data_IF_513749372060
#
_entry.id   IF_513749372060
#
_cell.length_a   1.000
_cell.length_b   1.000
_cell.length_c   1.000
_cell.angle_alpha   90.00
_cell.angle_beta   90.00
_cell.angle_gamma   90.00
#
_symmetry.space_group_name_H-M   'P 1'
#
loop_
_entity.id
_entity.type
_entity.pdbx_description
1 polymer ?
#
# COMPACT_ATOMS: atom_id res chain seq x y z
N UNK A 1 14.67 -29.75 -15.37
CA UNK A 1 13.93 -28.68 -15.75
C UNK A 1 12.42 -28.95 -16.35
N UNK A 2 11.59 -28.23 -15.36
CA UNK A 2 9.87 -28.48 -16.42
C UNK A 2 10.08 -27.78 -17.72
N UNK A 3 9.65 -28.58 -18.41
CA UNK A 3 9.41 -27.77 -19.81
C UNK A 3 8.84 -26.10 -20.02
N UNK A 4 9.63 -25.50 -20.66
CA UNK A 4 8.83 -24.21 -20.46
C UNK A 4 7.43 -24.59 -21.30
N UNK A 5 6.77 -23.23 -20.53
CA UNK A 5 4.91 -23.57 -21.07
C UNK A 5 5.55 -23.04 -22.34
N UNK A 6 4.58 -23.52 -23.44
CA UNK A 6 4.82 -22.72 -24.87
C UNK A 6 3.98 -20.88 -24.78
N UNK A 7 4.52 -20.78 -26.04
CA UNK A 7 4.56 -19.19 -25.53
C UNK A 7 3.02 -18.83 -25.10
N UNK A 8 2.94 -17.79 -24.77
CA UNK A 8 1.72 -16.84 -24.08
C UNK A 8 1.15 -17.85 -22.78
N UNK A 9 1.12 -18.92 -22.83
CA UNK A 9 0.33 -20.04 -22.06
C UNK A 9 1.18 -19.51 -20.42
N UNK A 10 0.63 -19.42 -19.49
CA UNK A 10 0.42 -19.19 -18.11
C UNK A 10 -0.59 -19.89 -17.41
N UNK A 11 -0.11 -20.55 -16.32
CA UNK A 11 -0.98 -21.04 -15.14
C UNK A 11 -1.11 -20.64 -13.85
N UNK A 12 -2.23 -20.70 -12.82
CA UNK A 12 -2.65 -20.34 -11.55
C UNK A 12 -3.27 -21.12 -10.95
N UNK A 13 -2.54 -21.36 -10.07
CA UNK A 13 -3.94 -22.22 -8.97
C UNK A 13 -4.47 -21.67 -7.90
N UNK A 14 -5.78 -21.67 -7.73
CA UNK A 14 -6.28 -21.32 -7.11
C UNK A 14 -6.13 -21.82 -5.78
N UNK A 15 -7.01 -21.26 -4.97
CA UNK A 15 -7.39 -21.09 -3.06
C UNK A 15 -7.33 -23.17 -2.88
N UNK A 16 -8.52 -23.40 -3.56
CA UNK A 16 -8.70 -24.78 -3.54
C UNK A 16 -7.36 -25.77 -4.29
N UNK A 17 -6.38 -25.35 -4.90
CA UNK A 17 -5.41 -26.77 -5.13
C UNK A 17 -6.21 -27.10 -6.90
N UNK A 18 -7.04 -25.86 -7.46
CA UNK A 18 -7.01 -25.98 -8.70
C UNK A 18 -5.75 -25.19 -9.67
N UNK A 19 -5.71 -26.09 -10.80
CA UNK A 19 -4.66 -25.37 -11.76
C UNK A 19 -6.02 -25.13 -12.80
N UNK A 20 -5.84 -23.50 -13.13
CA UNK A 20 -5.75 -22.67 -14.42
C UNK A 20 -5.38 -22.59 -15.29
N UNK A 21 -5.48 -22.61 -16.79
CA UNK A 21 -4.41 -22.27 -17.86
C UNK A 21 -5.03 -21.19 -18.45
N UNK A 22 -4.05 -20.38 -18.89
CA UNK A 22 -4.53 -19.19 -19.92
C UNK A 22 -3.78 -18.16 -20.74
N UNK A 23 -4.23 -18.01 -21.94
CA UNK A 23 -3.34 -17.72 -22.79
C UNK A 23 -3.47 -15.78 -22.36
N UNK A 24 -2.24 -15.71 -22.67
CA UNK A 24 -1.92 -13.71 -22.70
C UNK A 24 -1.36 -13.37 -23.85
N UNK A 25 -1.62 -12.71 -25.11
CA UNK A 25 -1.39 -12.06 -26.08
C UNK A 25 -1.47 -10.60 -25.57
N UNK A 26 -0.39 -10.04 -26.07
CA UNK A 26 -0.39 -8.51 -25.37
C UNK A 26 -1.41 -7.94 -26.78
N UNK A 27 -2.26 -6.86 -25.80
CA UNK A 27 -3.21 -6.44 -26.94
C UNK A 27 -4.53 -7.06 -26.66
N UNK A 28 -4.43 -8.35 -26.34
CA UNK A 28 -5.93 -9.16 -26.45
C UNK A 28 -6.18 -8.87 -25.15
N UNK A 29 -7.62 -10.01 -24.94
CA UNK A 29 -7.91 -10.26 -23.74
C UNK A 29 -7.63 -11.37 -23.06
N UNK A 30 -7.23 -12.21 -22.47
CA UNK A 30 -6.97 -13.08 -21.17
C UNK A 30 -8.03 -13.65 -21.56
N UNK A 31 -7.51 -15.29 -22.52
CA UNK A 31 -8.24 -16.28 -22.41
C UNK A 31 -8.27 -17.23 -21.08
N UNK A 32 -9.09 -17.58 -20.71
CA UNK A 32 -9.02 -18.92 -19.87
C UNK A 32 -9.63 -20.39 -20.79
N UNK A 33 -8.25 -21.28 -20.66
CA UNK A 33 -8.36 -22.14 -21.66
C UNK A 33 -8.78 -23.49 -19.97
N UNK A 34 -10.63 -24.07 -20.64
CA UNK A 34 -10.80 -24.96 -19.26
C UNK A 34 -10.85 -26.16 -19.21
N UNK A 35 -10.41 -26.75 -20.65
CA UNK A 35 -10.04 -27.88 -21.18
C UNK A 35 -9.07 -28.79 -20.13
N UNK A 36 -8.57 -29.74 -19.94
CA UNK A 36 -7.65 -30.62 -19.16
C UNK A 36 -6.46 -30.24 -20.27
N UNK A 37 -5.00 -30.18 -18.94
CA UNK A 37 -3.93 -29.62 -19.63
C UNK A 37 -3.23 -31.26 -20.30
N UNK A 38 -2.81 -30.88 -21.08
CA UNK A 38 -1.86 -31.99 -22.46
C UNK A 38 -3.03 -32.66 -22.95
N UNK A 39 -4.37 -32.46 -23.15
CA UNK A 39 -5.68 -33.25 -24.36
C UNK A 39 -5.56 -32.23 -24.96
N UNK A 40 -5.93 -33.24 -26.70
CA UNK A 40 -6.11 -32.86 -27.75
C UNK A 40 -6.95 -31.38 -27.90
N UNK A 41 -8.08 -31.48 -26.77
CA UNK A 41 -9.32 -30.13 -26.07
C UNK A 41 -8.34 -29.27 -26.41
N UNK A 42 -7.56 -29.52 -25.12
CA UNK A 42 -6.85 -27.50 -24.55
C UNK A 42 -6.02 -27.30 -25.69
N UNK A 43 -5.07 -28.20 -26.25
CA UNK A 43 -4.70 -27.71 -27.46
C UNK A 43 -5.09 -27.28 -28.76
N UNK A 44 -6.41 -27.65 -29.17
CA UNK A 44 -7.30 -26.87 -29.94
C UNK A 44 -7.42 -25.27 -29.34
N UNK A 45 -8.21 -25.53 -28.01
CA UNK A 45 -8.61 -24.24 -27.40
C UNK A 45 -7.24 -23.57 -27.56
N UNK A 46 -6.55 -23.63 -27.13
CA UNK A 46 -4.70 -22.96 -27.38
C UNK A 46 -4.40 -22.17 -28.66
N UNK A 47 -4.38 -22.85 -29.41
CA UNK A 47 -4.95 -22.72 -30.59
C UNK A 47 -5.63 -21.27 -31.74
N UNK A 48 -7.01 -21.82 -30.80
CA UNK A 48 -8.13 -21.03 -31.24
C UNK A 48 -7.65 -19.41 -30.40
N UNK A 49 -7.42 -19.51 -29.12
CA UNK A 49 -6.89 -18.25 -28.25
C UNK A 49 -5.95 -17.87 -28.95
N UNK A 50 -5.00 -18.20 -29.53
CA UNK A 50 -3.85 -17.55 -30.19
C UNK A 50 -4.25 -16.89 -31.49
N UNK A 51 -5.34 -17.68 -32.30
CA UNK A 51 -5.61 -16.88 -33.71
C UNK A 51 -6.81 -16.27 -33.55
N UNK A 52 -7.44 -15.89 -32.21
CA UNK A 52 -8.19 -14.85 -31.92
C UNK A 52 -9.69 -15.92 -31.88
N UNK A 53 -9.80 -16.87 -32.59
CA UNK A 53 -11.00 -17.14 -32.88
C UNK A 53 -11.97 -17.61 -31.98
N UNK A 54 -11.45 -17.52 -30.75
CA UNK A 54 -12.09 -17.53 -29.51
C UNK A 54 -12.61 -16.34 -29.22
N UNK A 55 -14.02 -15.99 -29.64
CA UNK A 55 -14.50 -14.76 -28.95
C UNK A 55 -14.89 -14.93 -27.52
N UNK A 56 -13.82 -14.19 -26.80
CA UNK A 56 -14.23 -14.44 -25.28
C UNK A 56 -15.46 -13.48 -25.19
N UNK A 57 -16.88 -14.22 -25.07
CA UNK A 57 -17.91 -13.89 -24.55
C UNK A 57 -17.58 -13.18 -23.46
N UNK A 58 -17.61 -12.08 -22.98
CA UNK A 58 -17.30 -11.61 -22.22
C UNK A 58 -17.26 -12.59 -20.90
N UNK A 59 -16.30 -12.74 -20.11
CA UNK A 59 -16.95 -13.96 -18.64
C UNK A 59 -18.69 -13.15 -17.87
N UNK A 60 -19.56 -14.14 -18.04
CA UNK A 60 -20.24 -13.78 -16.76
C UNK A 60 -19.76 -13.31 -15.78
N UNK A 61 -18.97 -12.82 -15.27
CA UNK A 61 -18.69 -11.80 -14.24
C UNK A 61 -20.09 -11.52 -13.78
N UNK A 62 -19.79 -12.45 -12.38
CA UNK A 62 -21.19 -12.87 -11.64
C UNK A 62 -20.96 -11.01 -10.88
N UNK A 63 -21.13 -10.38 -11.36
CA UNK A 63 -22.06 -9.00 -11.65
C UNK A 63 -23.16 -9.21 -11.06
N UNK A 64 -23.68 -9.95 -9.82
CA UNK A 64 -24.65 -9.37 -9.44
C UNK A 64 -24.92 -7.82 -10.21
N UNK A 65 -26.05 -8.47 -10.61
CA UNK A 65 -27.00 -6.98 -10.71
C UNK A 65 -27.08 -6.86 -9.08
N UNK A 66 -26.35 -5.71 -9.30
CA UNK A 66 -26.74 -5.33 -7.81
C UNK A 66 -27.82 -4.31 -8.07
N UNK A 67 -29.31 -4.80 -7.14
CA UNK A 67 -30.14 -4.39 -6.93
C UNK A 67 -30.12 -2.55 -6.63
N UNK A 68 -30.14 -1.50 -7.54
CA UNK A 68 -29.43 -0.73 -6.88
C UNK A 68 -30.65 -0.06 -5.66
N UNK A 69 -29.63 0.02 -5.07
CA UNK A 69 -29.24 0.56 -3.53
C UNK A 69 -30.71 0.95 -3.18
N UNK A 70 -31.26 0.56 -2.46
CA UNK A 70 -32.48 0.83 -1.56
C UNK A 70 -32.11 2.40 -1.34
N UNK A 71 -33.49 3.45 -1.60
CA UNK A 71 -33.55 4.45 -1.32
C UNK A 71 -33.13 4.44 0.54
N UNK A 72 -32.38 5.26 1.03
CA UNK A 72 -32.08 5.49 2.57
C UNK A 72 -31.07 4.10 3.29
N UNK A 73 -30.71 3.51 2.32
CA UNK A 73 -29.95 2.47 2.76
C UNK A 73 -28.15 3.06 2.77
N UNK A 74 -27.77 1.92 3.88
CA UNK A 74 -26.43 2.28 4.05
C UNK A 74 -25.25 2.24 2.22
N UNK A 75 -25.59 1.53 1.70
CA UNK A 75 -25.15 1.38 0.63
C UNK A 75 -25.51 2.80 -0.11
N UNK A 76 -27.06 3.23 -0.42
CA UNK A 76 -27.16 4.46 -0.78
C UNK A 76 -26.20 5.67 -0.63
N UNK A 77 -26.02 5.31 0.73
CA UNK A 77 -25.17 6.76 1.61
C UNK A 77 -23.73 6.90 0.78
N UNK A 78 -23.37 5.43 0.95
CA UNK A 78 -21.60 5.06 0.07
C UNK A 78 -21.60 5.58 -1.36
N UNK A 79 -22.69 5.17 -2.15
CA UNK A 79 -22.61 5.56 -3.28
C UNK A 79 -23.02 7.49 -3.35
N UNK A 80 -23.74 7.90 -2.60
CA UNK A 80 -23.51 9.54 -2.65
C UNK A 80 -22.36 10.23 -2.03
N UNK A 81 -21.45 9.38 -1.22
CA UNK A 81 -20.43 9.53 -0.79
C UNK A 81 -19.47 10.09 -1.72
N UNK A 82 -19.37 8.40 -2.56
CA UNK A 82 -18.46 8.45 -3.53
C UNK A 82 -18.16 9.58 -4.34
N UNK A 83 -19.69 9.84 -5.09
CA UNK A 83 -19.72 11.35 -5.99
C UNK A 83 -19.47 12.27 -5.68
N UNK A 84 -19.94 12.87 -4.48
CA UNK A 84 -19.46 14.25 -3.57
C UNK A 84 -17.62 14.33 -3.71
N UNK A 85 -17.99 15.56 -3.68
CA UNK A 85 -16.76 16.63 -3.63
C UNK A 85 -15.79 16.41 -2.65
N UNK A 86 -16.15 15.98 -1.33
CA UNK A 86 -15.34 15.68 -0.22
C UNK A 86 -14.41 14.81 -0.43
N UNK A 87 -15.14 13.51 -1.19
CA UNK A 87 -14.42 11.97 -1.46
C UNK A 87 -13.49 12.04 -2.67
N UNK A 88 -13.91 13.18 -3.59
CA UNK A 88 -12.97 12.79 -4.60
C UNK A 88 -12.09 14.41 -3.87
N UNK A 89 -11.92 14.64 -3.24
CA UNK A 89 -11.09 15.31 -3.14
C UNK A 89 -9.55 14.94 -1.91
N UNK A 90 -9.49 13.93 -1.47
CA UNK A 90 -8.66 12.49 -1.20
C UNK A 90 -7.69 12.15 -2.24
N UNK A 91 -6.71 12.09 -1.43
CA UNK A 91 -6.30 11.20 -2.07
C UNK A 91 -6.60 9.54 -2.65
N UNK A 92 -5.83 9.52 -3.83
CA UNK A 92 -6.61 8.29 -4.76
C UNK A 92 -6.25 6.97 -3.97
N UNK A 93 -5.35 6.74 -3.59
CA UNK A 93 -4.86 5.93 -2.52
C UNK A 93 -5.96 5.70 -0.94
N UNK A 94 -6.56 7.19 -0.60
CA UNK A 94 -7.58 6.99 0.42
C UNK A 94 -8.43 6.56 0.10
N UNK A 95 -8.86 6.98 -1.24
CA UNK A 95 -10.24 6.88 -1.91
C UNK A 95 -10.78 5.30 -1.95
N UNK A 96 -9.27 4.52 -2.74
CA UNK A 96 -9.74 3.19 -2.52
C UNK A 96 -9.34 2.67 -1.71
N UNK A 97 -8.65 2.80 -0.51
CA UNK A 97 -8.77 2.05 0.62
C UNK A 97 -10.23 2.05 1.43
N UNK A 98 -10.80 3.37 1.71
CA UNK A 98 -11.94 3.90 1.80
C UNK A 98 -12.88 3.20 1.59
N UNK A 99 -13.51 2.97 -0.31
CA UNK A 99 -14.56 2.38 -0.72
C UNK A 99 -14.26 1.21 -0.75
N UNK A 100 -12.90 0.32 -0.75
CA UNK A 100 -12.85 -1.35 0.13
C UNK A 100 -13.30 -1.50 1.15
N UNK A 101 -12.93 -0.44 1.85
CA UNK A 101 -13.56 -1.07 3.80
C UNK A 101 -15.13 -1.08 3.18
N UNK A 102 -15.82 0.57 2.98
CA UNK A 102 -17.08 0.27 3.42
C UNK A 102 -18.40 -0.66 2.15
N UNK A 103 -17.50 -1.02 0.84
CA UNK A 103 -18.08 -1.90 0.51
C UNK A 103 -17.99 -3.28 0.76
N UNK A 104 -16.94 -3.69 1.41
CA UNK A 104 -16.85 -4.80 2.14
C UNK A 104 -18.04 -4.99 3.31
N UNK A 105 -17.97 -3.76 3.89
CA UNK A 105 -18.87 -3.63 4.62
C UNK A 105 -20.61 -4.24 4.59
N UNK A 106 -20.51 -3.59 3.20
CA UNK A 106 -22.05 -3.54 2.83
C UNK A 106 -22.10 -4.84 1.97
N UNK A 107 -21.40 -5.79 2.01
CA UNK A 107 -21.10 -7.19 1.63
C UNK A 107 -21.50 -8.28 2.77
N UNK A 108 -21.50 -7.47 4.00
CA UNK A 108 -21.42 -8.41 5.49
C UNK A 108 -22.72 -8.67 6.00
N UNK A 109 -22.88 -10.11 6.34
CA UNK A 109 -24.53 -9.70 6.85
C UNK A 109 -24.29 -9.83 8.37
N UNK A 110 -25.68 -9.29 8.88
CA UNK A 110 -26.04 -9.06 10.20
C UNK A 110 -25.86 -10.61 10.92
N UNK A 111 -26.51 -10.21 12.11
CA UNK A 111 -26.18 -11.64 13.43
C UNK A 111 -28.19 -12.30 12.78
N UNK A 112 -28.44 -11.00 12.33
CA UNK A 112 -30.14 -11.59 11.41
C UNK A 112 -29.99 -12.28 10.03
N UNK A 113 -28.89 -12.56 9.38
CA UNK A 113 -28.99 -12.36 8.19
C UNK A 113 -29.03 -11.76 6.85
N UNK A 114 -29.20 -10.44 6.88
CA UNK A 114 -29.14 -8.86 6.36
C UNK A 114 -28.41 -8.41 6.23
N UNK A 115 -27.60 -8.26 4.49
CA UNK A 115 -26.99 -7.23 4.64
C UNK A 115 -26.71 -5.76 5.23
N UNK A 116 -25.68 -5.34 5.52
CA UNK A 116 -25.51 -4.07 6.32
C UNK A 116 -25.53 -2.77 4.88
N UNK A 117 -25.29 -3.33 4.03
CA UNK A 117 -25.56 -2.47 2.66
C UNK A 117 -27.09 -1.91 2.68
N UNK A 118 -28.07 -2.65 3.16
CA UNK A 118 -29.39 -2.81 2.60
C UNK A 118 -30.02 -2.54 3.94
N UNK A 119 -29.74 -2.31 5.15
CA UNK A 119 -29.98 -1.78 6.27
C UNK A 119 -30.22 -0.09 6.60
N UNK A 120 -30.98 0.78 7.13
CA UNK A 120 -31.34 2.02 6.64
C UNK A 120 -30.42 3.11 7.99
N UNK A 121 -29.98 3.70 7.30
CA UNK A 121 -28.41 4.22 7.77
C UNK A 121 -28.92 5.24 9.08
N UNK A 122 -30.13 5.53 8.30
CA UNK A 122 -30.51 6.56 9.67
C UNK A 122 -30.44 5.94 11.36
N UNK A 123 -31.14 4.64 11.44
CA UNK A 123 -31.52 3.71 12.25
C UNK A 123 -29.85 3.33 12.85
N UNK A 124 -28.77 3.47 12.60
CA UNK A 124 -27.24 3.16 12.71
C UNK A 124 -27.18 3.90 14.26
N UNK A 125 -26.80 3.14 15.13
CA UNK A 125 -26.69 3.81 16.70
C UNK A 125 -25.43 3.42 16.54
N UNK A 126 -24.96 4.26 17.98
CA UNK A 126 -23.20 3.91 18.31
C UNK A 126 -23.13 2.40 18.59
N UNK A 127 -23.98 1.62 19.36
CA UNK A 127 -24.23 0.31 19.71
C UNK A 127 -24.19 -0.56 18.80
N UNK A 128 -24.60 0.06 17.67
CA UNK A 128 -24.31 -0.74 16.36
C UNK A 128 -23.21 -1.02 15.68
N UNK A 129 -22.14 0.02 15.53
CA UNK A 129 -21.06 0.71 15.23
C UNK A 129 -19.93 0.17 16.48
N UNK A 130 -20.20 -0.05 17.51
CA UNK A 130 -19.36 -0.69 18.44
C UNK A 130 -19.24 -2.46 17.90
N UNK A 131 -20.82 -2.82 18.10
CA UNK A 131 -20.68 -4.32 17.57
C UNK A 131 -19.59 -4.90 16.31
N UNK A 132 -20.11 -4.18 15.41
CA UNK A 132 -18.79 -3.83 13.97
C UNK A 132 -17.40 -4.09 14.33
N UNK A 133 -17.13 -2.94 15.24
CA UNK A 133 -15.76 -2.89 15.76
C UNK A 133 -15.67 -4.07 16.31
N UNK A 134 -16.37 -4.79 17.34
CA UNK A 134 -16.11 -5.73 17.99
C UNK A 134 -15.84 -7.28 17.56
N UNK A 135 -16.81 -7.25 16.49
CA UNK A 135 -17.07 -8.07 15.78
C UNK A 135 -15.11 -8.39 14.76
N UNK A 136 -14.23 -7.61 14.85
CA UNK A 136 -13.06 -7.51 14.77
C UNK A 136 -12.18 -7.44 15.39
N UNK A 137 -12.36 -7.85 16.57
CA UNK A 137 -11.41 -7.39 17.73
C UNK A 137 -9.97 -7.87 17.62
N UNK A 138 -10.00 -9.33 16.99
CA UNK A 138 -8.76 -10.26 16.36
C UNK A 138 -7.71 -9.57 15.42
N UNK A 139 -8.54 -8.70 15.05
CA UNK A 139 -8.14 -7.39 14.18
C UNK A 139 -8.24 -6.03 14.86
N UNK A 140 -7.38 -5.68 15.26
CA UNK A 140 -8.01 -4.38 15.52
C UNK A 140 -7.29 -3.42 14.88
N UNK A 141 -6.49 -3.18 14.16
CA UNK A 141 -6.34 -2.46 13.15
C UNK A 141 -7.13 -2.39 11.82
N UNK A 142 -8.26 -3.43 11.50
CA UNK A 142 -9.02 -3.70 10.86
C UNK A 142 -10.14 -2.79 11.64
N UNK A 143 -10.66 -3.51 12.38
CA UNK A 143 -11.88 -2.55 13.22
C UNK A 143 -11.38 -1.11 13.34
N UNK A 144 -10.41 -0.97 13.75
CA UNK A 144 -10.26 0.56 13.87
C UNK A 144 -9.95 1.42 12.28
N UNK A 145 -10.04 0.69 11.07
CA UNK A 145 -9.94 1.28 9.94
C UNK A 145 -11.30 1.23 9.66
N UNK A 146 -12.26 0.32 9.69
CA UNK A 146 -13.81 0.22 9.33
C UNK A 146 -14.51 1.88 10.41
N UNK A 147 -13.98 1.84 11.49
CA UNK A 147 -14.75 3.01 12.64
C UNK A 147 -14.02 4.59 11.97
N UNK A 148 -12.62 4.70 11.56
CA UNK A 148 -12.48 5.62 10.54
C UNK A 148 -13.09 5.80 9.21
N UNK A 149 -13.65 4.97 8.95
CA UNK A 149 -14.34 4.89 7.47
C UNK A 149 -15.89 5.52 8.19
N UNK A 150 -16.55 4.86 8.89
CA UNK A 150 -17.93 5.52 9.11
C UNK A 150 -17.87 6.47 9.35
N UNK A 151 -16.69 7.45 10.41
CA UNK A 151 -16.66 8.27 11.30
C UNK A 151 -16.67 9.07 10.22
N UNK A 152 -16.12 8.69 8.79
CA UNK A 152 -15.70 10.51 7.84
C UNK A 152 -17.46 9.97 7.19
N UNK A 153 -17.76 8.40 6.43
CA UNK A 153 -19.15 8.80 5.74
C UNK A 153 -20.43 9.36 6.53
N UNK A 154 -20.42 9.25 7.81
CA UNK A 154 -21.12 9.89 8.31
C UNK A 154 -21.22 11.14 8.46
N UNK A 155 -19.63 11.76 8.82
CA UNK A 155 -19.42 13.54 8.20
C UNK A 155 -19.64 13.74 7.76
N UNK A 156 -19.69 13.41 6.45
CA UNK A 156 -20.29 13.81 5.44
C UNK A 156 -21.47 13.65 5.03
N UNK A 157 -22.27 12.62 5.76
CA UNK A 157 -23.73 12.84 5.74
C UNK A 157 -24.35 13.87 6.73
N UNK A 158 -23.79 14.35 7.40
CA UNK A 158 -23.93 15.11 8.25
C UNK A 158 -24.05 16.74 7.59
N UNK A 159 -22.79 16.76 6.82
CA UNK A 159 -22.15 18.21 5.97
C UNK A 159 -23.54 18.46 4.74
N UNK A 160 -24.03 17.05 4.07
CA UNK A 160 -25.04 17.28 3.25
C UNK A 160 -26.52 16.88 3.55
N UNK A 161 -26.90 17.33 5.42
CA UNK A 161 -28.18 17.01 6.02
C UNK A 161 -29.30 15.93 5.63
N UNK A 162 -28.23 14.74 5.10
CA UNK A 162 -28.64 13.48 5.07
C UNK A 162 -28.80 12.55 6.84
N UNK A 163 -28.02 12.98 7.73
CA UNK A 163 -28.43 12.66 8.79
C UNK A 163 -27.65 13.74 9.95
N UNK A 164 -28.97 13.13 11.16
CA UNK A 164 -28.49 14.67 12.05
C UNK A 164 -27.43 14.12 12.82
N UNK A 165 -27.05 13.17 13.19
CA UNK A 165 -25.66 12.83 13.88
C UNK A 165 -24.78 11.68 12.94
N UNK A 166 -23.24 11.81 14.06
CA UNK A 166 -22.39 10.51 13.53
C UNK A 166 -22.82 9.59 15.09
N UNK A 167 -23.01 8.57 14.47
CA UNK A 167 -23.41 7.30 14.95
C UNK A 167 -22.00 6.75 15.13
N UNK A 168 -20.99 7.08 14.65
CA UNK A 168 -19.21 6.42 15.10
C UNK A 168 -19.02 7.62 15.48
N UNK A 169 -19.14 8.80 15.94
CA UNK A 169 -18.06 9.84 16.59
C UNK A 169 -17.83 9.51 18.02
N UNK A 170 -18.53 8.59 18.95
CA UNK A 170 -18.14 8.60 20.55
C UNK A 170 -17.66 7.56 20.18
N UNK A 171 -17.71 6.07 19.31
CA UNK A 171 -16.99 4.81 19.44
C UNK A 171 -15.37 4.84 19.68
N UNK A 172 -15.24 4.22 20.84
CA UNK A 172 -13.55 4.24 21.05
C UNK A 172 -12.85 3.38 20.62
N UNK A 173 -11.94 3.96 19.69
CA UNK A 173 -10.76 2.55 19.08
C UNK A 173 -10.43 1.82 19.61
N UNK A 174 -10.25 0.28 19.71
CA UNK A 174 -9.27 -0.83 19.98
C UNK A 174 -8.07 -0.58 20.54
N UNK A 175 -7.10 -0.76 21.14
CA UNK A 175 -6.19 -0.61 21.44
C UNK A 175 -4.88 -1.07 20.36
N UNK A 176 -3.83 -0.65 19.73
CA UNK A 176 -2.70 -1.07 19.17
C UNK A 176 -2.60 -2.67 19.05
N UNK A 177 -2.55 -3.59 18.36
CA UNK A 177 -1.57 -5.15 18.40
C UNK A 177 0.03 -4.55 19.00
N UNK A 178 0.07 -3.52 18.59
CA UNK A 178 1.75 -3.02 19.01
C UNK A 178 1.76 -1.56 19.44
N UNK A 179 2.04 -2.00 20.72
CA UNK A 179 1.79 -0.09 21.43
C UNK A 179 2.96 0.58 21.09
N UNK A 180 4.26 -0.13 20.94
CA UNK A 180 5.42 0.52 19.99
C UNK A 180 5.16 1.04 18.82
N UNK A 181 4.90 0.08 18.07
CA UNK A 181 4.24 -0.28 16.58
C UNK A 181 5.16 -0.54 15.65
N UNK A 182 5.68 -0.44 14.87
CA UNK A 182 6.44 -0.60 13.95
C UNK A 182 8.06 -0.42 14.44
N UNK A 183 8.38 -2.21 14.28
CA UNK A 183 9.72 -1.84 14.98
C UNK A 183 10.87 -1.10 13.83
N UNK A 184 12.21 -0.53 15.17
CA UNK A 184 13.29 -0.07 14.17
C UNK A 184 14.09 -0.90 13.73
N UNK A 185 14.95 -0.74 12.83
CA UNK A 185 15.75 -1.33 12.24
C UNK A 185 17.17 -1.21 13.24
N UNK A 186 18.02 -2.32 13.86
CA UNK A 186 19.36 -2.18 14.21
C UNK A 186 20.37 -2.24 13.37
N UNK A 187 21.55 -2.07 14.48
CA UNK A 187 22.94 -1.92 13.10
C UNK A 187 22.76 -3.54 12.90
N UNK A 188 22.58 -4.62 13.83
CA UNK A 188 22.97 -6.09 13.02
C UNK A 188 21.81 -6.29 11.98
N UNK A 189 20.47 -5.23 12.22
CA UNK A 189 19.68 -5.98 10.89
C UNK A 189 20.10 -5.21 9.49
N UNK A 190 20.98 -3.90 9.65
CA UNK A 190 21.29 -3.13 8.57
C UNK A 190 22.82 -4.61 8.24
N UNK A 191 23.77 -4.53 9.13
CA UNK A 191 24.71 -5.54 8.31
C UNK A 191 23.97 -6.50 7.89
N UNK A 192 22.93 -7.91 8.77
CA UNK A 192 22.58 -8.98 7.65
C UNK A 192 22.07 -8.41 6.49
N UNK A 193 21.22 -7.06 6.10
CA UNK A 193 21.09 -6.77 4.70
C UNK A 193 22.08 -7.02 3.87
N UNK A 194 22.74 -5.96 4.18
CA UNK A 194 23.97 -5.94 3.26
C UNK A 194 24.92 -6.92 2.86
N UNK A 195 25.11 -7.91 4.12
CA UNK A 195 25.32 -9.31 3.67
C UNK A 195 25.13 -9.87 2.42
N UNK A 196 23.37 -10.05 2.82
CA UNK A 196 22.51 -10.83 1.68
C UNK A 196 22.52 -9.92 0.27
N UNK A 197 22.42 -8.68 0.52
CA UNK A 197 22.80 -7.53 -0.62
C UNK A 197 24.19 -6.79 -0.98
N UNK A 198 25.07 -7.06 -1.33
CA UNK A 198 26.29 -6.71 -1.95
C UNK A 198 25.67 -5.46 -2.75
N UNK A 199 27.03 -4.67 -2.62
CA UNK A 199 27.41 -3.67 -3.49
C UNK A 199 27.00 -3.92 -4.97
N UNK A 200 26.13 -3.08 -5.97
CA UNK A 200 25.65 -3.08 -6.96
C UNK A 200 24.37 -3.96 -7.37
N UNK A 201 23.97 -4.21 -5.93
CA UNK A 201 22.67 -5.01 -5.99
C UNK A 201 21.02 -3.61 -6.04
N UNK A 202 20.46 -4.19 -6.53
CA UNK A 202 18.99 -2.77 -6.29
C UNK A 202 18.49 -3.10 -4.95
N UNK A 203 18.57 -4.46 -4.04
CA UNK A 203 18.69 -4.13 -2.57
C UNK A 203 19.28 -3.02 -1.84
N UNK A 204 20.54 -3.25 -2.06
CA UNK A 204 21.79 -3.00 -1.42
C UNK A 204 21.68 -1.11 -1.92
N UNK A 205 20.64 -0.76 -3.08
CA UNK A 205 21.02 0.95 -3.57
C UNK A 205 19.76 1.12 -2.52
N UNK A 206 18.79 0.17 -2.63
CA UNK A 206 17.52 0.98 -1.87
C UNK A 206 17.86 1.35 -0.10
N UNK A 207 18.69 0.24 0.05
CA UNK A 207 19.09 0.49 1.54
C UNK A 207 19.75 1.54 1.83
N UNK A 208 20.70 2.21 0.88
CA UNK A 208 21.54 3.15 1.00
C UNK A 208 20.84 4.51 0.92
N UNK A 209 19.68 4.64 0.13
CA UNK A 209 18.65 6.19 -0.18
C UNK A 209 17.99 5.78 1.15
N UNK A 210 17.49 4.70 2.00
CA UNK A 210 16.80 5.00 2.88
C UNK A 210 17.67 5.81 4.17
N UNK A 211 18.91 5.04 4.23
CA UNK A 211 20.07 5.09 5.16
C UNK A 211 20.29 6.63 5.02
N UNK A 212 20.41 7.03 4.08
CA UNK A 212 21.05 8.89 3.72
C UNK A 212 20.36 9.84 3.87
N UNK A 213 18.97 9.74 3.58
CA UNK A 213 18.07 10.53 2.90
C UNK A 213 16.91 10.49 3.99
N UNK A 214 16.69 9.00 4.80
CA UNK A 214 15.70 8.71 5.69
C UNK A 214 14.24 9.14 5.26
N UNK A 215 13.73 8.85 4.08
CA UNK A 215 12.35 9.22 3.35
C UNK A 215 11.30 7.90 3.63
N UNK A 216 10.29 8.62 3.02
CA UNK A 216 9.14 7.08 2.88
C UNK A 216 9.67 6.15 1.99
N UNK A 217 8.70 5.30 2.20
CA UNK A 217 9.18 4.10 0.63
C UNK A 217 8.19 4.74 -0.27
N UNK A 218 7.09 5.84 0.05
CA UNK A 218 6.61 6.39 -1.10
C UNK A 218 7.23 7.57 -2.23
N UNK A 219 8.66 7.50 -1.47
CA UNK A 219 9.43 8.65 -2.27
C UNK A 219 10.59 8.04 -2.61
N UNK A 220 10.85 7.49 -2.00
CA UNK A 220 12.39 6.83 -2.48
C UNK A 220 12.39 6.07 -3.56
N UNK A 221 11.10 5.25 -4.12
CA UNK A 221 10.94 4.57 -5.49
C UNK A 221 11.38 5.83 -6.62
N UNK A 222 10.61 6.68 -6.27
CA UNK A 222 10.31 7.77 -7.36
C UNK A 222 11.53 8.45 -7.23
N UNK A 223 12.56 8.44 -6.66
CA UNK A 223 13.65 9.35 -6.74
C UNK A 223 14.89 8.80 -8.09
N UNK A 224 15.18 9.85 -9.02
CA UNK A 224 16.02 9.72 -10.00
C UNK A 224 16.84 10.76 -10.34
N UNK A 225 17.53 10.06 -11.65
CA UNK A 225 18.89 11.09 -11.90
C UNK A 225 18.42 12.26 -11.75
N UNK A 226 17.24 13.41 -12.57
CA UNK A 226 16.85 14.57 -12.70
C UNK A 226 16.90 14.90 -11.39
N UNK A 227 16.20 14.59 -10.01
CA UNK A 227 16.70 15.17 -8.68
C UNK A 227 17.90 15.21 -8.16
N UNK A 228 18.79 14.76 -8.71
CA UNK A 228 20.19 14.85 -8.54
C UNK A 228 21.04 16.27 -9.08
N UNK A 229 21.18 17.25 -8.20
CA UNK A 229 22.22 18.35 -8.48
C UNK A 229 23.38 18.49 -7.46
N UNK A 230 24.73 18.62 -7.98
CA UNK A 230 25.91 19.15 -6.79
C UNK A 230 25.78 18.97 -5.67
N UNK A 231 25.76 17.26 -5.60
CA UNK A 231 25.58 16.43 -4.25
C UNK A 231 24.53 16.43 -3.37
N UNK A 232 23.18 17.04 -3.94
CA UNK A 232 22.16 16.55 -3.36
C UNK A 232 21.08 16.13 -3.90
N UNK A 233 19.66 15.56 -3.38
CA UNK A 233 19.12 14.95 -4.10
C UNK A 233 17.41 15.80 -3.69
N UNK A 234 16.88 16.55 -4.17
CA UNK A 234 15.43 17.93 -4.17
C UNK A 234 14.57 17.02 -4.99
N UNK A 235 13.66 17.01 -3.85
CA UNK A 235 11.92 16.42 -4.17
C UNK A 235 11.35 16.73 -3.34
N UNK A 236 9.68 16.97 -3.79
CA UNK A 236 8.41 16.81 -3.20
C UNK A 236 7.88 15.79 -2.40
N UNK A 237 7.92 15.67 -1.09
CA UNK A 237 7.39 14.39 -0.57
C UNK A 237 5.83 14.17 -0.43
N UNK A 238 6.10 12.56 -1.53
CA UNK A 238 4.36 12.07 -2.12
C UNK A 238 3.47 12.52 -0.74
N UNK A 239 3.33 11.76 0.20
CA UNK A 239 2.43 12.19 0.83
C UNK A 239 2.04 13.34 1.34
N UNK A 240 1.06 13.67 1.57
CA UNK A 240 0.56 15.09 1.54
C UNK A 240 0.57 15.94 0.77
N UNK A 241 1.27 16.13 -0.58
CA UNK A 241 1.76 17.01 -1.41
C UNK A 241 0.62 17.64 -1.88
N UNK A 242 -0.99 17.19 -1.73
CA UNK A 242 -1.75 18.04 -2.12
C UNK A 242 -2.60 18.75 -1.48
N UNK A 243 -1.92 18.76 -0.03
CA UNK A 243 -2.42 19.82 0.70
C UNK A 243 -1.58 20.40 1.49
N UNK A 244 -0.46 19.88 1.52
CA UNK A 244 1.02 20.18 2.67
C UNK A 244 2.15 20.32 1.80
N UNK A 245 2.60 20.05 0.66
CA UNK A 245 3.78 19.98 0.10
C UNK A 245 4.88 20.36 0.66
N UNK A 246 5.67 19.57 0.94
CA UNK A 246 6.92 19.83 1.51
C UNK A 246 8.41 19.22 0.58
N UNK A 247 9.10 20.16 0.25
CA UNK A 247 10.09 20.10 -0.79
C UNK A 247 11.80 20.02 0.62
N UNK A 248 12.16 19.09 -0.02
CA UNK A 248 13.36 18.57 0.67
C UNK A 248 14.43 18.92 -0.41
N UNK A 249 15.79 19.65 0.21
CA UNK A 249 17.09 19.31 -1.09
C UNK A 249 18.28 18.63 0.63
N UNK A 250 18.44 17.73 0.16
CA UNK A 250 18.95 16.61 1.36
C UNK A 250 20.44 16.32 0.44
N UNK A 251 21.30 16.77 0.74
CA UNK A 251 22.87 15.73 0.50
C UNK A 251 22.95 14.21 0.72
N UNK A 252 23.87 13.86 -0.44
CA UNK A 252 23.99 12.75 -0.19
C UNK A 252 25.64 12.64 0.14
N UNK A 253 26.02 11.41 0.40
CA UNK A 253 27.36 10.84 0.85
C UNK A 253 28.03 10.94 -0.69
N UNK A 254 29.85 11.04 -0.84
CA UNK A 254 30.34 10.64 -1.84
C UNK A 254 29.91 9.63 -2.67
N UNK A 255 30.23 8.67 -1.23
CA UNK A 255 29.94 6.86 -1.76
C UNK A 255 28.38 6.42 -2.54
N UNK A 256 27.88 7.23 -1.88
CA UNK A 256 26.11 6.96 -2.52
C UNK A 256 25.92 7.81 -3.88
N UNK A 257 26.51 9.27 -4.23
CA UNK A 257 26.95 10.04 -5.68
C UNK A 257 27.37 9.35 -6.40
N UNK A 258 28.78 8.17 -6.29
CA UNK A 258 29.81 7.45 -6.98
C UNK A 258 28.48 6.31 -7.72
N UNK A 259 27.48 5.38 -6.95
CA UNK A 259 26.86 4.96 -7.05
C UNK A 259 25.55 5.26 -8.32
N UNK A 260 24.86 6.56 -7.57
CA UNK A 260 23.99 7.49 -8.33
C UNK A 260 24.77 7.76 -9.68
N UNK A 261 25.80 8.18 -9.95
CA UNK A 261 26.37 8.91 -11.57
C UNK A 261 26.45 8.08 -12.40
N UNK A 262 26.74 6.63 -12.14
CA UNK A 262 27.03 5.15 -12.92
C UNK A 262 25.43 5.06 -13.01
N UNK A 263 24.34 5.33 -13.23
CA UNK A 263 23.01 5.01 -13.33
C UNK A 263 22.97 6.23 -14.70
N UNK A 264 22.23 5.62 -16.02
CA UNK A 264 21.80 6.51 -17.25
C UNK A 264 21.26 7.60 -17.03
N UNK A 265 21.96 8.80 -17.21
CA UNK A 265 20.98 10.19 -16.55
C UNK A 265 19.80 9.86 -17.31
N UNK A 266 19.55 9.12 -18.72
CA UNK A 266 17.79 9.00 -19.03
C UNK A 266 16.59 8.10 -18.35
N UNK A 267 17.48 7.32 -17.59
CA UNK A 267 16.69 6.72 -16.49
C UNK A 267 15.56 7.17 -15.29
N UNK A 268 14.23 6.77 -15.65
CA UNK A 268 12.99 7.85 -14.54
C UNK A 268 13.39 7.76 -13.24
N UNK A 269 14.03 6.50 -12.50
CA UNK A 269 14.21 6.49 -10.97
C UNK A 269 15.32 5.74 -10.93
N UNK A 270 15.53 6.07 -9.87
CA UNK A 270 17.55 5.18 -9.15
C UNK A 270 16.63 3.78 -9.28
N UNK A 271 15.95 3.19 -8.39
CA UNK A 271 15.46 2.12 -8.06
C UNK A 271 14.36 1.59 -9.50
N UNK A 272 14.88 0.45 -10.11
CA UNK A 272 13.92 -0.31 -11.14
C UNK A 272 13.26 -1.77 -10.50
N UNK A 273 12.66 -2.19 -11.22
CA UNK A 273 12.20 -4.12 -11.14
C UNK A 273 12.84 -5.01 -11.47
N UNK A 274 12.34 -5.92 -11.74
CA UNK A 274 13.23 -7.32 -12.46
C UNK A 274 13.18 -6.87 -13.58
N UNK A 275 12.48 -6.47 -14.63
CA UNK A 275 12.45 -6.22 -15.78
C UNK A 275 13.31 -4.47 -15.82
N UNK A 276 13.55 -4.14 -14.92
CA UNK A 276 14.33 -2.81 -15.58
C UNK A 276 13.71 -2.05 -15.83
N UNK A 277 12.58 -1.60 -14.95
CA UNK A 277 11.35 -0.55 -15.35
C UNK A 277 11.44 -0.18 -13.86
N UNK A 278 10.61 1.48 -13.73
CA UNK A 278 10.41 1.87 -12.62
C UNK A 278 9.21 0.88 -12.11
N UNK A 279 8.82 0.96 -10.50
CA UNK A 279 7.87 0.98 -9.57
C UNK A 279 6.70 1.18 -9.73
N UNK A 280 5.98 0.35 -10.55
CA UNK A 280 4.55 1.23 -10.92
C UNK A 280 3.55 1.46 -10.01
N UNK A 281 3.89 1.18 -8.51
CA UNK A 281 3.26 1.34 -7.27
C UNK A 281 3.82 1.45 -5.48
N UNK A 282 3.88 2.13 -4.51
CA UNK A 282 4.16 2.18 -3.51
C UNK A 282 4.06 0.80 -2.65
N UNK A 283 3.03 0.10 -3.74
CA UNK A 283 2.65 -1.07 -2.83
C UNK A 283 3.63 -2.02 -3.91
N UNK A 284 4.03 -2.26 -5.26
CA UNK A 284 4.87 -2.68 -5.73
C UNK A 284 6.13 -2.96 -5.18
N UNK A 285 6.61 -1.56 -5.55
CA UNK A 285 8.12 -1.54 -4.19
C UNK A 285 7.86 -2.10 -2.87
N UNK A 286 6.80 -2.03 -1.97
CA UNK A 286 6.78 -2.45 -0.80
C UNK A 286 6.83 -3.99 -0.38
N UNK A 287 6.17 -4.23 -1.32
CA UNK A 287 5.98 -5.87 -1.42
C UNK A 287 7.78 -6.77 -2.17
N UNK A 288 8.32 -5.87 -3.15
CA UNK A 288 9.60 -6.06 -3.64
C UNK A 288 10.92 -6.17 -2.73
N UNK A 289 10.64 -4.99 -1.54
CA UNK A 289 11.63 -4.54 -0.24
C UNK A 289 11.18 -4.91 0.87
N UNK A 290 9.85 -6.10 1.11
CA UNK A 290 9.50 -7.35 2.13
C UNK A 290 10.34 -8.34 1.39
N UNK A 291 10.55 -8.69 0.23
CA UNK A 291 10.90 -10.05 -0.33
C UNK A 291 11.99 -9.93 -0.41
N UNK A 292 12.81 -8.80 -0.35
CA UNK A 292 14.40 -8.41 -0.24
C UNK A 292 14.69 -9.09 2.04
N UNK A 293 13.87 -8.06 2.36
CA UNK A 293 14.18 -7.98 3.93
C UNK A 293 13.42 -9.86 4.17
N UNK A 294 12.65 -10.36 3.27
CA UNK A 294 12.78 -12.56 3.67
C UNK A 294 14.00 -12.79 3.62
N UNK A 295 14.52 -12.41 2.35
CA UNK A 295 15.70 -13.18 1.59
C UNK A 295 17.04 -12.91 2.64
N UNK A 296 16.85 -11.65 3.10
CA UNK A 296 17.98 -11.51 4.26
C UNK A 296 17.73 -11.71 5.56
N UNK A 297 16.84 -12.77 5.99
CA UNK A 297 15.97 -13.18 7.27
C UNK A 297 15.23 -12.51 7.96
N UNK A 298 15.37 -11.29 7.75
CA UNK A 298 15.02 -9.98 8.31
C UNK A 298 13.19 -10.03 8.27
N UNK A 299 12.83 -11.16 8.78
CA UNK A 299 11.37 -11.29 8.27
C UNK A 299 10.12 -10.33 9.33
N UNK A 300 10.63 -9.60 10.28
CA UNK A 300 10.11 -8.57 11.20
C UNK A 300 9.95 -7.28 10.70
N UNK A 301 10.91 -7.22 9.66
CA UNK A 301 11.75 -5.40 9.29
C UNK A 301 10.91 -4.85 8.21
N UNK A 302 10.55 -3.84 8.00
CA UNK A 302 10.11 -3.37 6.82
C UNK A 302 11.28 -1.95 6.62
N UNK A 303 11.09 -1.16 5.58
CA UNK A 303 11.34 0.11 5.10
C UNK A 303 10.78 1.48 5.91
N UNK A 304 9.76 1.78 7.14
CA UNK A 304 9.37 2.56 7.98
C UNK A 304 10.21 1.94 9.05
N UNK A 305 10.71 1.52 9.96
CA UNK A 305 11.50 0.70 10.59
C UNK A 305 13.22 1.32 10.10
N UNK A 306 13.71 1.45 8.70
CA UNK A 306 14.30 2.12 8.07
C UNK A 306 14.62 3.74 8.65
N UNK A 307 13.35 4.17 7.89
CA UNK A 307 13.46 5.78 9.09
C UNK A 307 13.41 6.14 10.27
N UNK A 308 12.84 5.45 10.99
CA UNK A 308 12.84 5.14 12.78
C UNK A 308 14.51 4.79 12.81
N UNK A 309 15.86 4.07 12.14
CA UNK A 309 16.39 4.28 13.05
C UNK A 309 17.67 5.10 11.92
N UNK A 310 17.15 5.71 10.97
CA UNK A 310 17.68 7.68 10.63
C UNK A 310 17.57 8.14 11.86
N UNK A 311 16.22 8.42 12.01
CA UNK A 311 16.03 9.46 13.05
C UNK A 311 17.14 9.08 14.27
N UNK A 312 16.83 8.05 14.81
CA UNK A 312 17.37 7.31 15.75
C UNK A 312 19.24 7.88 15.82
N UNK A 313 19.80 7.16 14.54
CA UNK A 313 21.26 7.54 14.42
C UNK A 313 21.61 8.94 14.06
N UNK A 314 20.58 9.52 13.78
CA UNK A 314 20.91 11.11 13.64
C UNK A 314 21.09 11.75 15.38
N UNK A 315 20.06 11.34 16.39
CA UNK A 315 20.06 11.70 17.65
C UNK A 315 21.39 11.05 18.37
N UNK A 316 22.00 9.70 17.76
CA UNK A 316 22.71 9.81 18.85
C UNK A 316 24.08 10.13 18.16
N UNK A 317 24.02 10.93 17.19
CA UNK A 317 24.81 11.52 16.64
C UNK A 317 25.20 13.13 17.23
N UNK A 318 24.03 12.93 18.25
CA UNK A 318 23.88 14.51 18.64
C UNK A 318 23.04 15.76 17.96
N UNK A 319 22.14 15.29 16.47
CA UNK A 319 21.15 15.76 16.03
C UNK A 319 20.05 15.95 17.01
N UNK A 320 19.63 17.62 16.85
CA UNK A 320 18.79 18.43 17.06
C UNK A 320 17.47 17.67 16.63
N UNK A 321 15.69 17.33 17.51
CA UNK A 321 14.76 17.25 17.02
C UNK A 321 14.38 17.75 15.77
N UNK A 322 14.57 19.84 15.65
CA UNK A 322 14.83 20.31 14.87
C UNK A 322 15.26 19.64 13.04
N UNK A 323 16.68 19.53 13.30
CA UNK A 323 17.55 18.87 12.07
C UNK A 323 16.68 17.94 11.83
N UNK A 324 16.51 16.96 12.78
CA UNK A 324 15.83 16.10 12.18
C UNK A 324 14.62 15.48 11.49
N UNK A 325 14.03 16.67 11.99
CA UNK A 325 12.52 17.05 11.47
C UNK A 325 13.20 17.26 10.00
N UNK A 326 13.76 18.52 10.29
CA UNK A 326 14.36 19.29 8.23
C UNK A 326 14.35 18.03 7.57
N UNK A 327 15.47 16.97 8.15
CA UNK A 327 15.53 16.17 7.09
C UNK A 327 14.61 14.71 6.75
N UNK A 328 13.78 14.75 7.59
CA UNK A 328 12.73 13.81 7.49
C UNK A 328 11.61 14.46 6.62
N UNK A 329 11.46 15.62 6.81
CA UNK A 329 10.49 16.53 6.42
C UNK A 329 8.75 16.23 7.96
N UNK A 330 9.26 16.49 8.89
CA UNK A 330 8.44 16.40 9.87
C UNK A 330 8.01 17.31 10.25
N UNK A 331 6.40 18.06 10.35
CA UNK A 331 6.25 19.01 10.91
C UNK A 331 6.12 19.47 12.07
N UNK A 332 5.80 18.53 13.05
CA UNK A 332 5.81 18.27 14.53
C UNK A 332 6.63 17.15 14.98
N UNK A 333 7.08 17.78 16.39
CA UNK A 333 8.17 16.73 17.55
C UNK A 333 7.41 15.39 17.75
N UNK A 334 6.46 15.64 17.68
CA UNK A 334 5.43 14.31 18.08
C UNK A 334 6.19 13.04 17.11
N UNK A 335 6.20 12.86 16.07
CA UNK A 335 6.61 12.15 15.48
C UNK A 335 8.21 11.26 15.58
N UNK A 336 8.76 12.45 15.66
CA UNK A 336 10.06 12.87 16.04
C UNK A 336 11.08 12.54 17.64
N UNK A 337 10.16 12.81 18.14
CA UNK A 337 10.03 12.42 19.94
C UNK A 337 10.31 10.97 19.87
N UNK A 338 9.24 10.47 19.25
CA UNK A 338 8.95 8.56 18.97
C UNK A 338 9.80 8.10 18.88
N UNK A 339 10.55 8.15 18.29
CA UNK A 339 11.65 7.95 17.16
C UNK A 339 13.04 7.98 17.88
N UNK A 340 13.39 9.12 18.76
CA UNK A 340 14.69 9.88 19.75
C UNK A 340 14.32 9.43 20.86
N UNK A 341 13.31 9.17 21.34
CA UNK A 341 13.39 9.23 23.13
C UNK A 341 14.36 7.89 23.56
N UNK A 342 14.48 6.61 23.21
CA UNK A 342 15.67 5.66 23.42
C UNK A 342 17.22 6.41 22.96
N UNK A 343 16.87 6.62 22.00
CA UNK A 343 18.98 7.30 21.71
C UNK A 343 19.30 8.86 22.82
N UNK A 344 17.94 9.58 22.55
CA UNK A 344 18.11 10.86 23.79
C UNK A 344 18.69 10.33 25.31
N UNK A 345 17.86 9.30 25.29
CA UNK A 345 18.04 8.68 27.07
C UNK A 345 19.46 8.04 26.93
N UNK A 346 20.11 7.30 26.12
CA UNK A 346 21.25 7.31 26.11
C UNK A 346 22.35 7.76 26.35
N UNK A 347 22.30 9.06 26.02
CA UNK A 347 23.17 10.43 25.46
C UNK A 347 22.92 11.02 27.24
N UNK A 348 22.15 10.99 27.88
CA UNK A 348 21.79 11.88 29.26
C UNK A 348 22.20 10.73 30.47
#
# INVERSE_FOLDING_TARGET
MPKPNPPYLSHDTDRHGNVRWYVRVSGKPKVRIREQYGTQAFWAAYRDALSGRIHVKPADTGRRVIAPAQSGSLRSLCETYYRGAEFKGIDSTTRRVRRSILERLCHEATPSGKLYGDLPYRQLLPRHVRAMRDARFETPGAANSLLKALRQLFTFAVNCDLSDTNPAKEVPYLPPVRAEGIPAWTDADVENFKSAFPSGTMGRLALMLFMELGQRISDVHRLGPSMMKDGAITFTQWKNRRRNPITLTLPISEDLRAVLTAIPPDQETFLVNDWGRPFASTAAFGNKFRDWCRAAGLTCRSAHGLRKHFAAKLAERGASDREIMSMTGHRTSKEVDRYTRSASQKRL
#
